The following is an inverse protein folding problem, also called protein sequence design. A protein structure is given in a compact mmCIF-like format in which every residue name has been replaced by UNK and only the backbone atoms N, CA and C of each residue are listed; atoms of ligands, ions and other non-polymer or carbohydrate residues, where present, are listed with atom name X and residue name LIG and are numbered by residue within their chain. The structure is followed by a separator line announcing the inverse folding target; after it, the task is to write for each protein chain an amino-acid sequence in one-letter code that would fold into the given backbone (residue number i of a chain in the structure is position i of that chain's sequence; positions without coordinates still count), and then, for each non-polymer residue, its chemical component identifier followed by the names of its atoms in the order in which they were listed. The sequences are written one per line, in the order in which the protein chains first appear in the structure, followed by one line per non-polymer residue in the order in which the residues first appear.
data_IF_595429870248
#
_entry.id   IF_595429870248
#
_cell.length_a   1.000
_cell.length_b   1.000
_cell.length_c   1.000
_cell.angle_alpha   90.00
_cell.angle_beta   90.00
_cell.angle_gamma   90.00
#
_symmetry.space_group_name_H-M   'P 1'
#
loop_
_entity.id
_entity.type
_entity.pdbx_description
1 polymer ?
#
# COMPACT_ATOMS: atom_id res chain seq x y z
N UNK A 1 39.71 -53.00 -6.81
CA UNK A 1 39.05 -54.11 -6.00
C UNK A 1 39.57 -53.09 -4.49
N UNK A 2 38.16 -51.75 -4.04
CA UNK A 2 37.70 -51.68 -3.04
C UNK A 2 36.90 -51.61 -2.24
N UNK A 3 37.00 -52.48 -1.30
CA UNK A 3 35.82 -52.89 -0.64
C UNK A 3 35.22 -51.67 -0.19
N UNK A 4 34.12 -51.33 0.34
CA UNK A 4 32.87 -50.42 0.43
C UNK A 4 32.36 -51.29 1.74
N UNK A 5 32.47 -50.93 3.08
CA UNK A 5 31.29 -51.75 4.05
C UNK A 5 29.90 -51.69 3.76
N UNK A 6 28.72 -52.34 3.97
CA UNK A 6 27.70 -52.25 3.77
C UNK A 6 27.17 -50.93 5.21
N UNK A 7 26.23 -49.90 4.33
CA UNK A 7 25.83 -48.74 5.41
C UNK A 7 24.50 -49.81 5.96
N UNK A 8 24.13 -49.41 7.18
CA UNK A 8 23.12 -49.86 8.75
C UNK A 8 21.80 -49.66 8.19
N UNK A 9 20.61 -50.42 8.42
CA UNK A 9 19.40 -50.35 7.74
C UNK A 9 18.99 -48.90 9.06
N UNK A 10 17.95 -48.30 7.75
CA UNK A 10 17.37 -47.14 8.08
C UNK A 10 15.99 -47.98 9.09
N UNK A 11 16.17 -47.13 10.88
CA UNK A 11 15.16 -47.35 11.69
C UNK A 11 13.97 -46.66 11.47
N UNK A 12 12.70 -46.84 11.09
CA UNK A 12 11.60 -46.74 10.51
C UNK A 12 10.88 -46.16 12.18
N UNK A 13 10.44 -44.55 11.90
CA UNK A 13 10.03 -44.09 12.84
C UNK A 13 8.72 -44.07 13.28
N UNK A 14 8.72 -44.20 14.93
CA UNK A 14 7.21 -45.08 15.55
C UNK A 14 6.08 -43.98 15.53
N UNK A 15 5.12 -44.17 15.18
CA UNK A 15 3.71 -43.83 15.05
C UNK A 15 3.18 -43.21 16.45
N UNK A 16 3.48 -41.56 16.82
CA UNK A 16 3.44 -40.93 17.77
C UNK A 16 1.53 -41.21 17.73
N UNK A 17 0.93 -41.84 19.02
CA UNK A 17 -0.35 -41.46 18.67
C UNK A 17 -1.06 -39.87 19.20
N UNK A 18 -1.72 -39.76 18.76
CA UNK A 18 -2.62 -38.29 18.61
C UNK A 18 -3.23 -38.07 20.08
N UNK A 19 -3.57 -37.20 21.01
CA UNK A 19 -4.61 -37.44 21.66
C UNK A 19 -5.82 -36.92 21.74
N UNK A 20 -6.64 -37.97 22.05
CA UNK A 20 -8.49 -37.32 21.37
C UNK A 20 -8.50 -36.24 22.34
N UNK A 21 -8.76 -35.56 22.23
CA UNK A 21 -9.56 -33.48 22.61
C UNK A 21 -10.99 -34.01 22.28
N UNK A 22 -11.55 -34.39 23.66
CA UNK A 22 -13.06 -34.38 23.49
C UNK A 22 -13.98 -32.89 23.85
N UNK A 23 -14.60 -32.87 22.95
CA UNK A 23 -15.46 -31.85 23.02
C UNK A 23 -16.43 -31.44 23.82
N UNK A 24 -17.03 -30.39 24.30
CA UNK A 24 -17.80 -30.15 25.47
C UNK A 24 -19.44 -29.96 24.91
N UNK A 25 -19.91 -30.70 24.42
CA UNK A 25 -21.76 -30.43 24.46
C UNK A 25 -22.00 -29.20 25.02
N UNK A 26 -22.70 -28.41 24.26
CA UNK A 26 -23.71 -27.26 24.11
C UNK A 26 -24.95 -27.18 24.81
N UNK A 27 -25.47 -26.65 25.81
CA UNK A 27 -26.95 -27.11 26.30
C UNK A 27 -27.56 -26.21 25.42
N UNK A 28 -28.54 -27.11 24.72
CA UNK A 28 -29.38 -25.84 24.13
C UNK A 28 -30.79 -25.35 25.10
N UNK A 29 -31.19 -23.98 24.69
CA UNK A 29 -32.29 -23.72 25.18
C UNK A 29 -33.43 -23.73 25.00
N UNK A 30 -34.30 -24.39 26.22
CA UNK A 30 -35.57 -24.63 26.30
C UNK A 30 -36.68 -23.72 25.99
N UNK A 31 -37.59 -24.02 24.90
CA UNK A 31 -38.40 -23.01 24.82
C UNK A 31 -39.61 -22.78 25.38
N UNK A 32 -39.67 -21.48 25.95
CA UNK A 32 -40.93 -21.60 26.94
C UNK A 32 -41.80 -20.87 26.27
N UNK A 33 -42.64 -21.20 25.90
CA UNK A 33 -44.30 -20.22 25.81
C UNK A 33 -44.87 -19.45 26.83
N UNK A 34 -44.98 -18.05 26.67
CA UNK A 34 -45.80 -17.87 27.47
C UNK A 34 -46.61 -16.31 27.15
N UNK A 35 -48.26 -16.59 26.73
CA UNK A 35 -48.82 -15.74 25.98
C UNK A 35 -49.35 -14.22 27.10
N UNK A 36 -50.22 -13.56 26.57
CA UNK A 36 -51.18 -12.93 26.35
C UNK A 36 -51.33 -12.22 27.71
N UNK A 37 -51.06 -10.71 27.46
CA UNK A 37 -52.36 -9.74 27.58
C UNK A 37 -52.03 -8.31 26.98
N UNK A 38 -53.07 -8.40 26.44
CA UNK A 38 -53.87 -7.06 25.77
C UNK A 38 -54.14 -5.82 26.70
N UNK A 39 -53.49 -4.72 26.82
CA UNK A 39 -54.21 -3.72 27.19
C UNK A 39 -54.09 -2.37 25.89
N UNK A 40 -55.32 -2.32 25.66
CA UNK A 40 -55.79 -0.66 24.83
C UNK A 40 -55.75 0.03 25.91
N UNK A 41 -55.23 1.52 25.24
CA UNK A 41 -54.94 2.93 26.29
C UNK A 41 -54.71 4.09 24.88
N UNK A 42 -55.83 4.43 24.58
CA UNK A 42 -56.07 5.51 24.07
C UNK A 42 -55.87 7.11 24.75
N UNK A 43 -54.77 7.44 24.30
CA UNK A 43 -54.63 8.81 25.11
C UNK A 43 -54.52 10.11 24.03
N UNK A 44 -55.07 10.83 23.81
CA UNK A 44 -54.94 12.51 22.55
C UNK A 44 -53.96 13.01 22.08
N UNK A 45 -53.82 12.89 21.29
CA UNK A 45 -52.96 13.93 20.35
C UNK A 45 -53.00 15.44 21.54
N UNK A 46 -51.67 16.24 21.52
CA UNK A 46 -51.73 17.46 21.80
C UNK A 46 -50.47 17.90 20.39
N UNK A 47 -50.78 18.75 19.45
CA UNK A 47 -49.72 18.78 18.21
C UNK A 47 -49.42 20.75 19.16
N UNK A 48 -48.18 20.46 19.70
CA UNK A 48 -47.40 22.11 19.67
C UNK A 48 -46.54 21.87 18.41
N UNK A 49 -46.65 22.28 17.51
CA UNK A 49 -45.52 23.27 16.52
C UNK A 49 -44.93 24.07 17.05
N UNK A 50 -44.06 23.79 17.02
CA UNK A 50 -42.37 24.91 17.44
C UNK A 50 -41.79 24.33 16.19
N UNK A 51 -41.81 25.40 15.47
CA UNK A 51 -40.41 26.07 14.42
C UNK A 51 -39.50 26.30 15.48
N UNK A 52 -38.76 24.89 15.04
CA UNK A 52 -37.42 24.93 15.58
C UNK A 52 -36.01 24.72 14.14
N UNK A 53 -35.32 25.31 14.53
CA UNK A 53 -33.98 25.59 13.60
C UNK A 53 -33.63 24.02 13.01
N UNK A 54 -33.75 24.13 11.63
CA UNK A 54 -33.18 22.66 11.27
C UNK A 54 -31.43 22.91 11.60
N UNK A 55 -31.38 21.94 12.72
CA UNK A 55 -29.79 21.57 13.07
C UNK A 55 -30.26 20.16 12.29
N UNK A 56 -29.15 20.36 10.99
CA UNK A 56 -28.53 19.16 10.33
C UNK A 56 -28.38 17.75 11.98
N UNK A 57 -29.61 17.00 11.78
CA UNK A 57 -29.00 15.79 12.14
C UNK A 57 -27.63 15.40 11.61
N UNK A 58 -26.35 15.42 12.60
CA UNK A 58 -25.41 14.54 12.48
C UNK A 58 -25.53 13.31 12.05
N UNK A 59 -25.38 12.77 10.87
CA UNK A 59 -25.52 11.22 10.15
C UNK A 59 -24.83 10.64 11.08
N UNK A 60 -25.01 9.25 11.54
CA UNK A 60 -24.21 8.43 12.40
C UNK A 60 -22.66 8.44 10.64
N UNK A 61 -21.62 8.71 11.10
CA UNK A 61 -20.14 8.36 10.23
C UNK A 61 -20.38 7.23 9.43
N UNK A 62 -19.91 6.75 8.41
CA UNK A 62 -19.68 5.28 7.59
C UNK A 62 -18.01 5.17 8.22
N UNK A 63 -18.55 4.24 8.69
CA UNK A 63 -17.20 3.27 9.22
C UNK A 63 -16.59 2.55 8.14
N UNK A 64 -15.37 3.45 7.80
CA UNK A 64 -14.48 3.00 6.72
C UNK A 64 -12.95 2.03 7.70
N UNK A 65 -12.42 1.27 6.49
CA UNK A 65 -11.15 0.43 6.92
C UNK A 65 -10.38 0.47 5.52
N UNK A 66 -9.17 0.78 6.16
CA UNK A 66 -8.15 1.48 5.27
C UNK A 66 -6.84 0.64 5.72
N UNK A 67 -6.62 -0.33 4.67
CA UNK A 67 -5.13 -1.52 4.84
C UNK A 67 -4.32 -0.56 4.36
N UNK A 68 -2.96 -0.43 4.98
CA UNK A 68 -1.36 -0.35 4.38
C UNK A 68 -1.16 -1.15 3.71
N UNK A 69 -0.15 -0.55 2.51
CA UNK A 69 0.66 -1.83 1.74
C UNK A 69 1.69 -2.00 2.84
N UNK A 70 2.49 -1.63 3.65
CA UNK A 70 3.33 -1.81 4.63
C UNK A 70 3.27 -1.03 6.28
N UNK A 71 4.12 -1.28 6.79
CA UNK A 71 3.93 -0.33 8.13
C UNK A 71 4.26 1.00 8.23
N UNK A 72 3.38 1.69 8.61
CA UNK A 72 3.42 3.44 8.84
C UNK A 72 4.99 3.92 8.17
N UNK A 73 4.89 4.73 7.45
CA UNK A 73 5.86 5.69 7.03
C UNK A 73 5.71 6.83 6.34
N UNK A 74 6.85 7.74 5.84
CA UNK A 74 6.46 8.96 5.59
C UNK A 74 5.44 8.99 3.88
N UNK A 75 5.69 7.91 3.04
CA UNK A 75 4.56 7.88 2.14
C UNK A 75 3.02 7.56 2.67
N UNK A 76 2.83 7.75 3.56
CA UNK A 76 1.45 7.31 4.00
C UNK A 76 1.11 8.87 5.08
N UNK A 77 2.10 9.88 5.10
CA UNK A 77 2.12 10.79 5.93
C UNK A 77 0.55 11.87 5.14
N UNK A 78 -0.14 12.12 4.23
CA UNK A 78 -1.39 12.60 3.56
C UNK A 78 -2.42 11.64 4.35
N UNK A 79 -2.55 10.58 4.28
CA UNK A 79 -3.59 9.69 5.02
C UNK A 79 -4.08 10.33 6.67
N UNK A 80 -2.07 10.05 7.34
CA UNK A 80 -2.31 10.69 8.94
C UNK A 80 -2.61 11.80 9.09
N UNK A 81 -2.23 12.87 8.36
CA UNK A 81 -2.62 14.27 7.95
C UNK A 81 -4.26 14.83 7.98
N UNK A 82 -4.81 14.05 7.11
CA UNK A 82 -6.30 13.76 7.10
C UNK A 82 -7.25 13.58 8.06
N UNK A 83 -6.24 12.23 8.61
CA UNK A 83 -7.37 11.85 9.49
C UNK A 83 -7.19 12.37 11.26
N UNK A 84 -5.94 13.34 11.32
CA UNK A 84 -5.64 13.94 12.53
C UNK A 84 -5.83 15.29 12.65
N UNK A 85 -6.39 15.88 11.35
CA UNK A 85 -6.89 17.03 11.30
C UNK A 85 -8.66 17.17 11.07
N UNK A 86 -9.02 15.69 11.22
CA UNK A 86 -10.39 15.55 11.09
C UNK A 86 -11.42 15.58 9.58
N UNK A 87 -10.41 15.59 8.72
CA UNK A 87 -11.54 15.39 6.97
C UNK A 87 -12.01 14.40 6.56
N UNK A 88 -11.44 13.62 7.16
CA UNK A 88 -12.84 12.56 7.31
C UNK A 88 -13.67 12.41 8.20
N UNK A 89 -13.49 12.46 9.23
CA UNK A 89 -15.22 12.92 10.24
C UNK A 89 -15.91 13.89 9.31
N UNK A 90 -14.97 15.43 8.94
CA UNK A 90 -16.17 16.51 7.94
C UNK A 90 -16.41 15.60 7.11
N UNK A 91 -16.02 14.49 6.47
CA UNK A 91 -16.63 14.23 5.10
C UNK A 91 -17.72 13.02 5.53
N UNK A 92 -17.93 12.90 6.93
CA UNK A 92 -19.09 11.50 7.66
C UNK A 92 -18.05 10.31 7.64
N UNK A 93 -16.59 10.19 7.59
CA UNK A 93 -16.27 9.10 7.40
C UNK A 93 -15.40 8.38 9.25
N UNK A 94 -15.64 7.48 10.06
CA UNK A 94 -14.63 6.99 10.83
C UNK A 94 -14.11 5.99 10.71
N UNK A 95 -12.48 6.70 10.00
CA UNK A 95 -11.48 6.18 9.29
C UNK A 95 -11.09 5.26 10.69
N UNK A 96 -10.45 3.97 10.39
CA UNK A 96 -9.79 3.01 10.98
C UNK A 96 -8.67 2.38 9.50
N UNK A 97 -7.16 3.01 10.19
CA UNK A 97 -6.25 2.64 9.34
C UNK A 97 -5.73 1.33 10.27
N UNK A 98 -5.36 0.29 9.21
CA UNK A 98 -4.72 -1.11 9.87
C UNK A 98 -3.37 -1.24 8.80
N UNK A 99 -2.64 -2.00 9.56
CA UNK A 99 -1.47 -2.46 8.54
C UNK A 99 -1.55 -3.84 8.02
N UNK A 100 -0.96 -4.08 7.16
CA UNK A 100 -1.03 -5.04 5.87
C UNK A 100 -1.07 -6.32 6.50
N UNK A 101 -1.91 -7.49 6.28
CA UNK A 101 -2.21 -8.81 6.43
C UNK A 101 -1.46 -9.58 5.67
N UNK A 102 -0.78 -11.02 6.39
CA UNK A 102 -0.47 -11.84 5.71
C UNK A 102 -0.43 -12.46 4.41
N UNK A 103 -2.17 -12.02 3.80
CA UNK A 103 -2.44 -12.38 2.56
C UNK A 103 -2.44 -11.24 1.55
N UNK A 104 -2.13 -10.64 1.89
CA UNK A 104 -1.97 -9.14 0.92
C UNK A 104 -3.05 -8.15 0.58
N UNK A 105 -2.89 -7.32 0.40
CA UNK A 105 -4.22 -6.30 0.37
C UNK A 105 -5.34 -6.92 0.22
N UNK A 106 -5.19 -7.02 -1.50
CA UNK A 106 -6.16 -6.72 -2.80
C UNK A 106 -7.38 -8.06 -2.51
N UNK A 107 -6.64 -9.44 -1.93
CA UNK A 107 -7.61 -10.20 -1.58
C UNK A 107 -8.77 -9.46 0.04
N UNK A 108 -8.19 -9.09 0.70
CA UNK A 108 -8.77 -8.52 2.00
C UNK A 108 -9.58 -7.57 1.65
N UNK A 109 -9.24 -6.56 0.56
CA UNK A 109 -10.42 -5.58 0.18
C UNK A 109 -11.62 -6.23 -0.84
N UNK A 110 -11.12 -6.86 -1.66
CA UNK A 110 -12.10 -8.10 -1.99
C UNK A 110 -12.90 -8.69 -1.87
N UNK A 111 -12.88 -9.05 -0.58
CA UNK A 111 -13.39 -9.70 -0.11
C UNK A 111 -14.54 -8.70 1.17
N UNK A 112 -14.40 -7.38 1.16
CA UNK A 112 -14.73 -6.70 2.25
C UNK A 112 -14.49 -6.72 3.62
N UNK A 113 -12.77 -7.44 3.68
CA UNK A 113 -12.23 -7.03 5.43
C UNK A 113 -11.80 -5.93 5.68
N UNK A 114 -11.28 -5.18 4.67
CA UNK A 114 -11.51 -3.94 3.93
C UNK A 114 -11.86 -3.31 2.94
N UNK A 115 -12.40 -1.78 3.48
CA UNK A 115 -13.12 -1.06 2.12
C UNK A 115 -11.89 -0.76 1.58
N UNK A 116 -10.67 -0.19 1.53
CA UNK A 116 -9.54 0.42 0.77
C UNK A 116 -8.57 0.02 1.23
N UNK A 117 -7.41 -0.04 0.19
CA UNK A 117 -6.32 -0.58 0.89
C UNK A 117 -5.47 0.19 0.17
N UNK A 118 -3.58 0.27 0.33
CA UNK A 118 -2.79 0.44 -0.42
C UNK A 118 -2.09 -0.47 -1.12
N UNK A 119 -1.77 -0.67 -2.31
CA UNK A 119 -0.78 -1.93 -3.05
C UNK A 119 -0.44 -1.10 -3.76
N UNK A 120 0.56 -2.02 -5.02
CA UNK A 120 1.30 -1.50 -5.79
C UNK A 120 0.48 -2.11 -7.42
N UNK A 121 1.20 -1.44 -8.49
CA UNK A 121 0.76 -2.03 -9.76
C UNK A 121 0.92 -3.41 -10.47
N UNK A 122 2.56 -3.40 -9.21
CA UNK A 122 2.75 -5.12 -9.45
C UNK A 122 2.56 -6.38 -8.63
N UNK A 123 1.36 -6.13 -8.09
CA UNK A 123 0.77 -6.88 -7.22
C UNK A 123 -0.77 -6.84 -7.35
N UNK A 124 -1.54 -5.65 -7.87
CA UNK A 124 -2.63 -4.94 -8.66
C UNK A 124 -2.82 -6.07 -10.09
N UNK A 125 -2.01 -5.91 -10.53
CA UNK A 125 -2.23 -6.13 -11.99
C UNK A 125 -1.96 -8.07 -12.08
N UNK A 126 -1.36 -8.59 -11.28
CA UNK A 126 -1.29 -10.09 -11.03
C UNK A 126 -2.86 -10.59 -10.50
N UNK A 127 -2.99 -9.80 -9.38
CA UNK A 127 -4.07 -10.08 -8.57
C UNK A 127 -5.62 -9.99 -9.82
N UNK A 128 -5.75 -9.25 -10.31
CA UNK A 128 -6.52 -9.21 -11.60
C UNK A 128 -6.51 -10.10 -12.50
N UNK A 129 -5.43 -10.29 -12.87
CA UNK A 129 -5.62 -11.48 -13.92
C UNK A 129 -5.77 -12.37 -13.34
N UNK A 130 -5.95 -12.95 -11.80
CA UNK A 130 -6.71 -13.84 -11.33
C UNK A 130 -7.81 -13.82 -10.76
N UNK A 131 -8.52 -13.09 -11.44
CA UNK A 131 -9.67 -12.49 -11.15
C UNK A 131 -10.40 -12.10 -9.41
N UNK A 132 -9.63 -11.21 -9.25
CA UNK A 132 -9.96 -10.65 -7.79
C UNK A 132 -10.33 -9.57 -8.42
N UNK A 133 -11.09 -8.61 -7.66
CA UNK A 133 -11.90 -7.41 -8.76
C UNK A 133 -11.67 -6.51 -7.83
N UNK A 134 -10.78 -5.61 -7.66
CA UNK A 134 -9.76 -4.56 -7.10
C UNK A 134 -9.55 -3.88 -8.20
N UNK A 135 -9.34 -2.13 -8.25
CA UNK A 135 -9.29 -1.13 -9.07
C UNK A 135 -8.80 -0.19 -7.98
N UNK A 136 -7.95 0.42 -8.74
CA UNK A 136 -6.69 1.29 -8.23
C UNK A 136 -7.45 2.74 -8.68
N UNK A 137 -7.88 3.58 -7.43
CA UNK A 137 -8.54 4.64 -7.26
C UNK A 137 -8.02 6.03 -7.06
N UNK A 138 -6.51 6.09 -6.81
CA UNK A 138 -5.79 6.92 -6.75
C UNK A 138 -4.57 6.69 -6.96
N UNK A 139 -3.02 7.23 -7.34
CA UNK A 139 -1.50 7.14 -7.04
C UNK A 139 -1.44 7.76 -5.96
N UNK A 140 -0.49 7.41 -5.15
CA UNK A 140 -0.31 8.31 -3.55
C UNK A 140 1.16 9.04 -4.63
N UNK A 141 1.78 8.14 -5.64
CA UNK A 141 3.25 8.73 -5.93
C UNK A 141 3.18 8.82 -7.52
N UNK A 142 2.95 9.77 -8.28
CA UNK A 142 2.96 9.92 -9.52
C UNK A 142 3.96 8.88 -10.43
N UNK A 143 5.20 8.60 -9.65
CA UNK A 143 6.56 8.00 -10.17
C UNK A 143 6.84 7.07 -9.33
N UNK A 144 7.66 6.26 -9.88
CA UNK A 144 7.99 4.99 -8.76
C UNK A 144 9.84 5.36 -8.36
N UNK A 145 9.36 5.69 -7.04
CA UNK A 145 10.63 5.83 -5.86
C UNK A 145 11.50 5.19 -6.09
N UNK A 146 11.21 3.77 -6.48
CA UNK A 146 12.43 2.39 -6.66
C UNK A 146 14.00 2.73 -6.95
N UNK A 147 14.74 2.21 -6.14
CA UNK A 147 16.07 2.11 -7.03
C UNK A 147 16.52 0.87 -6.43
N UNK A 148 17.77 0.44 -7.17
CA UNK A 148 18.95 -0.75 -6.28
C UNK A 148 20.10 0.41 -5.52
N UNK A 149 20.08 0.02 -4.44
CA UNK A 149 20.79 0.60 -3.75
C UNK A 149 22.12 -0.64 -2.92
N UNK A 150 22.98 0.05 -2.99
CA UNK A 150 24.50 -0.69 -2.65
C UNK A 150 25.24 0.57 -1.74
N UNK A 151 26.30 -0.28 -1.02
CA UNK A 151 27.35 0.81 -0.07
C UNK A 151 28.09 1.82 -1.53
N UNK A 152 28.47 2.69 -1.12
CA UNK A 152 29.42 3.48 -1.98
C UNK A 152 30.64 3.27 -1.99
N UNK A 153 31.10 2.35 -1.63
CA UNK A 153 32.31 1.97 -1.73
C UNK A 153 32.56 0.81 -2.11
N UNK A 154 31.52 0.11 -2.61
CA UNK A 154 31.17 -1.12 -3.45
C UNK A 154 32.11 -1.16 -5.08
N UNK A 155 31.75 0.29 -5.39
CA UNK A 155 32.20 0.47 -7.00
C UNK A 155 31.05 -0.07 -7.71
N UNK A 156 29.63 -0.03 -7.09
CA UNK A 156 28.38 -0.47 -7.76
C UNK A 156 27.91 1.03 -8.22
N UNK A 157 27.64 1.94 -9.80
CA UNK A 157 27.05 2.96 -9.79
C UNK A 157 26.27 2.95 -10.97
N UNK A 158 26.22 2.06 -11.14
CA UNK A 158 25.22 1.65 -13.15
C UNK A 158 24.76 -0.17 -13.30
N UNK A 159 23.73 -0.06 -13.76
CA UNK A 159 23.27 -1.81 -13.56
C UNK A 159 24.53 -2.60 -14.28
N UNK A 160 25.27 -2.39 -15.11
CA UNK A 160 26.07 -3.01 -15.61
C UNK A 160 27.44 -3.67 -14.58
N UNK A 161 27.53 -2.91 -13.49
CA UNK A 161 28.48 -2.99 -12.25
C UNK A 161 27.54 -3.88 -11.57
N UNK A 162 26.78 -4.39 -11.65
CA UNK A 162 26.36 -5.32 -11.03
C UNK A 162 26.63 -7.11 -11.13
N UNK A 163 27.11 -7.32 -12.32
CA UNK A 163 27.83 -8.15 -12.77
C UNK A 163 28.73 -9.04 -11.90
N UNK A 164 28.35 -10.41 -11.03
CA UNK A 164 28.98 -10.91 -10.32
C UNK A 164 28.86 -10.42 -8.77
N UNK A 165 27.68 -9.34 -8.63
CA UNK A 165 27.35 -8.77 -7.62
C UNK A 165 26.19 -10.09 -7.20
N UNK A 166 26.17 -9.77 -5.81
CA UNK A 166 24.96 -10.71 -5.30
C UNK A 166 23.79 -9.67 -4.77
N UNK A 167 22.50 -10.00 -5.52
CA UNK A 167 21.03 -9.26 -5.10
C UNK A 167 20.59 -9.90 -3.80
N UNK A 168 20.11 -9.03 -3.23
CA UNK A 168 19.48 -9.81 -1.75
C UNK A 168 18.03 -9.43 -1.90
N UNK A 169 17.13 -10.13 -1.99
CA UNK A 169 15.64 -9.71 -2.27
C UNK A 169 14.38 -10.75 -1.58
N UNK A 170 13.41 -10.67 -2.07
CA UNK A 170 12.17 -11.44 -1.15
C UNK A 170 12.02 -12.94 -2.25
N UNK A 171 12.68 -12.50 -3.58
CA UNK A 171 13.26 -13.90 -4.41
C UNK A 171 11.35 -13.62 -5.35
N UNK A 172 11.22 -12.81 -5.43
CA UNK A 172 10.24 -12.52 -6.53
C UNK A 172 10.49 -12.99 -7.34
N UNK A 173 9.85 -13.49 -8.55
CA UNK A 173 10.37 -13.16 -9.96
C UNK A 173 10.79 -11.85 -10.84
N UNK A 174 9.21 -10.88 -10.34
CA UNK A 174 9.55 -9.77 -10.62
C UNK A 174 10.92 -8.68 -10.37
N UNK A 175 11.46 -9.08 -9.36
CA UNK A 175 12.69 -8.69 -9.01
C UNK A 175 13.80 -9.07 -9.75
N UNK A 176 13.58 -10.34 -10.05
CA UNK A 176 15.03 -10.96 -10.71
C UNK A 176 15.23 -10.33 -12.10
N UNK A 177 14.04 -10.35 -12.53
CA UNK A 177 13.38 -9.89 -13.84
C UNK A 177 13.59 -8.18 -14.13
N UNK A 178 13.82 -7.42 -13.76
CA UNK A 178 13.95 -6.31 -13.71
C UNK A 178 15.62 -5.94 -13.21
N UNK A 179 16.45 -6.70 -12.50
CA UNK A 179 17.79 -6.25 -12.43
C UNK A 179 18.38 -7.19 -13.73
N UNK A 180 17.74 -7.90 -14.22
CA UNK A 180 18.20 -8.84 -15.53
C UNK A 180 18.01 -7.58 -16.57
N UNK A 181 17.14 -7.15 -16.65
CA UNK A 181 16.84 -6.39 -17.99
C UNK A 181 17.44 -4.83 -17.65
N UNK A 182 17.85 -4.67 -16.53
CA UNK A 182 18.67 -3.24 -16.33
C UNK A 182 19.90 -3.31 -16.37
N UNK A 183 20.56 -5.01 -16.23
CA UNK A 183 22.07 -5.01 -16.36
C UNK A 183 22.39 -5.43 -17.73
N UNK A 184 21.23 -6.24 -18.87
CA UNK A 184 21.55 -6.52 -20.55
C UNK A 184 21.47 -5.11 -20.84
N UNK A 185 20.34 -4.03 -20.56
CA UNK A 185 20.07 -2.81 -21.26
C UNK A 185 20.98 -2.02 -21.02
N UNK A 186 22.25 -1.56 -20.10
CA UNK A 186 23.53 -1.23 -19.99
C UNK A 186 24.78 -2.01 -20.57
N UNK A 187 24.53 -3.08 -21.32
CA UNK A 187 25.28 -3.77 -21.78
C UNK A 187 26.72 -5.09 -21.03
N UNK A 188 25.56 -5.49 -20.22
CA UNK A 188 25.93 -6.07 -19.06
C UNK A 188 25.67 -7.88 -19.11
N UNK A 189 26.37 -8.63 -18.53
CA UNK A 189 25.92 -10.34 -18.66
C UNK A 189 25.09 -10.39 -17.22
N UNK A 190 23.92 -10.37 -17.63
CA UNK A 190 22.50 -10.77 -16.39
C UNK A 190 22.99 -12.28 -15.80
N UNK A 191 23.48 -12.98 -16.28
CA UNK A 191 23.34 -14.44 -15.79
C UNK A 191 24.72 -14.37 -14.72
N UNK A 192 25.74 -13.14 -14.66
CA UNK A 192 26.73 -12.97 -13.43
C UNK A 192 25.98 -12.64 -12.19
N UNK A 193 24.37 -12.23 -12.74
CA UNK A 193 24.07 -11.63 -11.35
C UNK A 193 23.71 -12.44 -9.99
N UNK A 194 24.09 -12.77 -9.16
CA UNK A 194 23.67 -13.69 -8.21
C UNK A 194 22.32 -13.34 -7.26
N UNK A 195 21.69 -14.37 -6.78
CA UNK A 195 19.62 -13.92 -6.16
C UNK A 195 20.15 -14.71 -4.77
N UNK A 196 19.76 -14.14 -3.80
CA UNK A 196 19.91 -14.59 -2.38
C UNK A 196 18.15 -14.26 -2.04
N UNK A 197 17.20 -14.68 -1.91
CA UNK A 197 16.10 -14.92 -0.64
C UNK A 197 16.41 -14.69 0.66
N UNK A 198 16.54 -13.36 1.24
CA UNK A 198 16.73 -12.68 2.29
C UNK A 198 15.51 -12.17 3.16
N UNK A 199 13.98 -12.00 2.55
CA UNK A 199 13.11 -11.50 2.82
C UNK A 199 13.10 -9.87 3.75
N UNK A 200 12.43 -10.10 4.45
CA UNK A 200 12.44 -8.83 5.41
C UNK A 200 13.14 -8.77 6.07
N UNK A 201 14.18 -7.74 5.92
CA UNK A 201 15.83 -7.74 6.74
C UNK A 201 16.38 -5.76 6.65
N UNK A 202 16.84 -5.71 7.27
CA UNK A 202 17.62 -4.44 7.25
C UNK A 202 18.53 -4.77 6.29
N UNK A 203 18.50 -4.10 5.23
CA UNK A 203 19.18 -4.02 4.01
C UNK A 203 20.51 -3.31 3.88
N UNK A 204 20.65 -2.14 4.89
CA UNK A 204 22.32 -1.68 4.83
C UNK A 204 23.00 -2.52 6.05
N UNK A 205 22.32 -3.08 6.89
CA UNK A 205 22.88 -4.10 7.94
C UNK A 205 23.38 -5.39 7.09
N UNK A 206 22.61 -5.56 5.82
CA UNK A 206 23.03 -6.92 5.34
C UNK A 206 24.44 -7.15 4.67
N UNK A 207 24.05 -5.82 3.63
CA UNK A 207 25.27 -5.05 2.70
C UNK A 207 26.48 -5.49 3.73
N UNK A 208 26.79 -4.28 4.59
CA UNK A 208 27.21 -4.58 5.47
C UNK A 208 28.16 -5.80 6.25
N UNK A 209 27.39 -6.61 6.06
CA UNK A 209 28.01 -7.76 6.82
C UNK A 209 28.25 -8.96 5.61
N UNK A 210 28.54 -8.13 4.69
CA UNK A 210 28.73 -9.20 3.14
C UNK A 210 28.06 -10.30 2.85
N UNK A 211 26.77 -9.90 3.23
CA UNK A 211 25.38 -11.04 3.05
C UNK A 211 25.14 -10.92 1.16
N UNK A 212 25.21 -9.69 0.82
CA UNK A 212 24.38 -9.92 -0.59
C UNK A 212 25.10 -7.91 -0.64
N UNK A 213 25.30 -7.66 -2.01
CA UNK A 213 25.97 -6.44 -2.26
C UNK A 213 25.20 -5.28 -2.52
N UNK A 214 23.50 -5.33 -3.41
CA UNK A 214 22.91 -4.58 -3.23
C UNK A 214 21.37 -5.02 -3.28
N UNK A 215 20.36 -4.14 -3.09
CA UNK A 215 19.06 -4.68 -2.75
C UNK A 215 17.93 -3.74 -3.82
N UNK A 216 17.02 -3.87 -3.75
CA UNK A 216 16.00 -3.06 -4.03
C UNK A 216 15.39 -2.27 -2.89
N UNK A 217 14.94 -1.04 -3.24
CA UNK A 217 14.61 -0.38 -1.58
C UNK A 217 13.80 1.23 -2.71
N UNK A 218 13.44 1.96 -1.68
CA UNK A 218 12.85 3.18 -1.84
C UNK A 218 13.42 4.21 -1.32
N UNK A 219 13.97 5.01 -2.54
CA UNK A 219 14.42 6.04 -2.16
C UNK A 219 14.53 7.11 -1.14
N UNK A 220 12.75 7.49 -0.59
CA UNK A 220 12.39 8.32 -0.02
C UNK A 220 12.39 7.97 1.98
N UNK A 221 12.77 6.22 1.92
CA UNK A 221 12.78 5.97 3.30
C UNK A 221 13.81 4.80 3.34
N UNK A 222 14.46 3.57 2.56
CA UNK A 222 15.47 3.13 2.91
C UNK A 222 16.96 3.78 2.61
N UNK A 223 16.93 4.28 1.69
CA UNK A 223 18.25 5.13 1.19
C UNK A 223 18.52 6.25 2.13
N UNK A 224 17.35 7.36 2.33
CA UNK A 224 17.21 7.88 3.58
C UNK A 224 17.80 7.75 4.94
N UNK A 225 17.13 6.75 5.87
CA UNK A 225 17.29 6.11 7.00
C UNK A 225 19.05 5.43 6.91
N UNK A 226 19.74 5.13 5.50
CA UNK A 226 21.12 4.85 5.51
C UNK A 226 22.07 6.01 5.36
N UNK A 227 21.56 7.12 4.94
CA UNK A 227 22.56 8.48 4.86
C UNK A 227 22.19 9.32 6.04
N UNK A 228 20.78 9.50 6.36
CA UNK A 228 20.86 10.52 6.95
C UNK A 228 20.67 10.33 8.66
N UNK A 229 19.84 8.93 9.05
CA UNK A 229 20.28 8.43 10.36
C UNK A 229 21.09 7.61 10.58
N UNK A 230 21.60 6.59 9.60
CA UNK A 230 22.43 5.74 9.88
C UNK A 230 24.32 6.40 9.36
N UNK A 231 24.21 7.39 8.63
CA UNK A 231 25.63 8.12 7.95
C UNK A 231 26.46 6.91 7.40
N UNK A 232 26.18 6.32 6.39
CA UNK A 232 26.12 5.52 5.77
C UNK A 232 26.03 6.24 4.51
N UNK A 233 27.22 6.02 3.43
CA UNK A 233 27.18 6.47 2.43
C UNK A 233 26.61 5.41 1.45
N UNK A 234 25.55 5.64 0.74
CA UNK A 234 24.91 4.79 -0.21
C UNK A 234 25.24 5.07 -1.75
N UNK A 235 25.31 4.50 -2.66
CA UNK A 235 25.07 4.63 -3.99
C UNK A 235 23.39 3.91 -4.62
N UNK A 236 22.93 4.92 -5.36
CA UNK A 236 21.69 4.06 -5.69
C UNK A 236 21.21 4.01 -7.47
N UNK A 237 20.83 3.29 -8.30
CA UNK A 237 20.75 3.32 -9.91
C UNK A 237 19.08 3.09 -9.93
N UNK A 238 18.25 4.47 -9.67
CA UNK A 238 17.47 4.97 -9.81
C UNK A 238 16.36 4.36 -10.73
N UNK A 239 15.26 3.89 -10.88
CA UNK A 239 14.48 3.21 -11.70
C UNK A 239 13.95 4.33 -12.80
N UNK A 240 13.78 5.24 -12.65
CA UNK A 240 13.13 6.39 -13.77
C UNK A 240 14.26 7.14 -14.40
N UNK A 241 15.96 6.58 -14.04
CA UNK A 241 17.06 7.16 -15.07
C UNK A 241 16.94 6.42 -15.94
N UNK A 242 15.97 4.70 -15.67
CA UNK A 242 16.54 3.63 -16.74
C UNK A 242 15.05 3.13 -17.75
N UNK A 243 14.15 4.25 -17.94
CA UNK A 243 13.13 4.07 -18.55
C UNK A 243 12.87 3.46 -19.89
N UNK A 244 14.27 3.67 -20.59
CA UNK A 244 14.36 3.11 -21.51
C UNK A 244 14.67 1.05 -21.82
N UNK A 245 14.83 1.07 -20.38
CA UNK A 245 14.92 -0.20 -20.15
C UNK A 245 13.87 -0.72 -19.48
N UNK A 246 13.26 -0.40 -18.55
CA UNK A 246 11.93 -0.95 -17.69
C UNK A 246 10.93 0.17 -17.40
N UNK A 247 9.80 0.35 -17.84
CA UNK A 247 8.62 0.84 -18.00
C UNK A 247 8.42 1.46 -16.23
N UNK A 248 7.95 2.77 -16.20
CA UNK A 248 7.45 3.16 -14.63
C UNK A 248 5.78 2.64 -14.63
N UNK A 249 6.01 2.96 -13.19
CA UNK A 249 4.46 2.39 -12.47
C UNK A 249 4.32 2.85 -11.10
N UNK A 250 2.80 2.60 -11.04
CA UNK A 250 2.84 2.86 -9.52
C UNK A 250 2.61 2.66 -8.27
N UNK A 251 3.75 3.34 -7.28
CA UNK A 251 3.87 2.12 -6.30
C UNK A 251 4.10 3.07 -5.30
N UNK A 252 3.74 3.30 -4.42
CA UNK A 252 2.20 2.75 -3.91
C UNK A 252 0.71 3.30 -4.38
N UNK A 253 -0.26 2.67 -4.19
CA UNK A 253 -1.39 2.99 -5.36
C UNK A 253 -2.81 2.88 -3.77
N UNK A 254 -4.14 3.42 -3.79
CA UNK A 254 -4.78 3.23 -3.59
C UNK A 254 -5.87 2.80 -4.28
N UNK A 255 -6.64 1.84 -3.57
CA UNK A 255 -7.26 0.99 -4.10
C UNK A 255 -8.84 0.81 -3.49
N UNK A 256 -9.54 0.27 -3.81
CA UNK A 256 -10.85 -0.50 -3.44
C UNK A 256 -11.53 -1.61 -4.37
N UNK A 257 -12.53 -2.42 -4.02
CA UNK A 257 -13.60 -3.03 -4.68
C UNK A 257 -14.30 -2.52 -5.65
N UNK A 258 -14.76 -3.34 -7.19
CA UNK A 258 -15.32 -3.04 -7.96
C UNK A 258 -17.03 -3.01 -7.31
N UNK A 259 -17.43 -3.85 -6.56
CA UNK A 259 -18.52 -3.82 -5.77
C UNK A 259 -18.96 -2.43 -4.91
N UNK A 260 -17.55 -2.21 -4.07
CA UNK A 260 -17.32 -0.57 -3.34
C UNK A 260 -18.09 0.45 -4.35
N UNK A 261 -16.98 1.03 -5.68
CA UNK A 261 -17.62 1.30 -6.61
C UNK A 261 -18.84 1.36 -7.03
N UNK A 262 -19.36 0.44 -7.26
CA UNK A 262 -21.09 0.03 -7.10
C UNK A 262 -21.93 0.53 -7.01
N UNK A 263 -21.55 0.46 -5.24
CA UNK A 263 -22.35 0.61 -4.14
C UNK A 263 -22.34 1.59 -3.40
N UNK A 264 -21.49 2.12 -3.10
CA UNK A 264 -21.17 3.36 -2.64
C UNK A 264 -20.06 4.42 -3.47
N UNK A 265 -20.55 4.54 -4.60
CA UNK A 265 -18.96 5.61 -5.17
C UNK A 265 -19.27 7.00 -4.71
N UNK A 266 -20.47 7.40 -4.04
CA UNK A 266 -20.19 8.76 -3.04
C UNK A 266 -19.22 8.39 -1.88
N UNK A 267 -19.31 7.52 -1.06
CA UNK A 267 -18.29 7.19 -0.52
C UNK A 267 -16.76 7.36 -0.64
N UNK A 268 -16.73 6.62 -1.79
CA UNK A 268 -15.22 6.61 -2.76
C UNK A 268 -14.94 8.19 -2.57
N UNK A 269 -16.09 9.15 -2.88
CA UNK A 269 -15.05 10.40 -3.69
C UNK A 269 -15.39 11.15 -2.28
N UNK A 270 -15.93 11.13 -1.36
CA UNK A 270 -15.61 11.63 -0.02
C UNK A 270 -14.63 11.23 0.56
N UNK A 271 -14.24 9.77 0.79
CA UNK A 271 -12.69 9.45 0.65
C UNK A 271 -11.51 9.94 0.31
N UNK A 272 -11.67 10.01 -1.09
CA UNK A 272 -10.94 10.34 -1.52
C UNK A 272 -10.43 11.77 -1.73
N UNK A 273 -11.77 12.36 -1.35
CA UNK A 273 -11.93 14.12 -1.22
C UNK A 273 -10.86 14.32 0.02
N UNK A 274 -11.05 13.87 0.74
CA UNK A 274 -10.55 13.95 2.48
C UNK A 274 -8.98 13.93 2.65
N UNK A 275 -8.60 12.25 1.82
CA UNK A 275 -7.28 12.09 1.78
C UNK A 275 -6.86 13.07 0.19
N UNK A 276 -7.26 13.66 -0.41
CA UNK A 276 -6.29 14.37 -1.13
C UNK A 276 -5.34 15.84 -0.40
N UNK A 277 -6.93 15.74 0.65
CA UNK A 277 -6.91 17.19 1.42
C UNK A 277 -5.49 16.97 2.14
N UNK A 278 -4.98 15.81 3.03
CA UNK A 278 -4.22 15.90 3.85
C UNK A 278 -2.98 15.06 2.52
N UNK A 279 -2.69 15.04 1.47
CA UNK A 279 -1.61 15.29 1.07
C UNK A 279 -1.24 16.56 0.35
N UNK A 280 -2.51 17.47 0.38
CA UNK A 280 -2.29 19.14 0.41
C UNK A 280 -1.13 19.44 1.49
N UNK A 281 -1.77 19.06 2.53
CA UNK A 281 -0.77 19.26 3.57
C UNK A 281 0.57 18.71 3.95
N UNK A 282 1.10 17.58 2.92
CA UNK A 282 2.15 16.95 3.24
C UNK A 282 3.08 17.46 1.83
N UNK A 283 2.43 18.45 0.86
CA UNK A 283 3.30 19.20 -0.09
C UNK A 283 3.43 19.98 0.49
N UNK A 284 2.35 21.11 1.10
CA UNK A 284 2.67 22.48 1.18
C UNK A 284 3.38 22.71 2.91
N UNK A 285 3.63 21.80 3.73
CA UNK A 285 3.85 21.92 4.82
C UNK A 285 4.21 20.25 5.67
N UNK A 286 5.68 19.87 4.61
CA UNK A 286 6.14 18.56 5.31
C UNK A 286 6.09 18.52 7.02
N UNK A 287 6.54 19.43 7.26
CA UNK A 287 6.91 19.58 8.67
C UNK A 287 5.71 19.23 9.78
N UNK A 288 4.11 19.54 9.30
CA UNK A 288 3.08 19.17 9.85
C UNK A 288 2.87 17.94 9.98
N UNK A 289 2.97 17.35 8.67
CA UNK A 289 2.47 16.26 8.19
C UNK A 289 3.41 15.31 8.57
N UNK A 290 5.15 15.76 8.68
CA UNK A 290 5.92 14.47 9.84
C UNK A 290 5.42 14.26 11.26
N UNK A 291 4.83 15.84 11.84
CA UNK A 291 4.29 15.73 13.35
C UNK A 291 2.92 14.94 13.22
N UNK A 292 2.61 15.30 12.63
CA UNK A 292 0.92 14.52 12.66
C UNK A 292 1.62 12.76 12.48
N UNK A 293 2.05 12.41 11.62
CA UNK A 293 2.43 11.12 11.37
C UNK A 293 3.23 10.14 12.91
N UNK A 294 4.26 11.28 13.76
CA UNK A 294 4.87 10.98 14.62
C UNK A 294 3.90 10.86 16.04
N UNK A 295 2.90 12.18 15.84
CA UNK A 295 2.07 11.73 16.72
C UNK A 295 0.80 10.50 16.54
N UNK A 296 0.82 9.78 15.47
CA UNK A 296 -0.17 8.87 15.87
C UNK A 296 0.99 7.86 15.63
N UNK A 297 1.89 7.67 15.39
CA UNK A 297 2.71 6.23 15.12
C UNK A 297 4.15 6.86 15.93
N UNK A 298 4.45 6.93 17.42
CA UNK A 298 5.57 7.47 18.09
C UNK A 298 6.36 6.49 18.42
N UNK A 299 6.39 5.55 17.67
CA UNK A 299 7.75 4.29 17.18
C UNK A 299 8.89 4.78 16.36
N UNK A 300 7.91 5.45 14.89
CA UNK A 300 9.30 5.99 14.18
C UNK A 300 10.25 6.46 14.50
N UNK A 301 11.57 6.46 13.98
CA UNK A 301 12.39 7.46 14.05
C UNK A 301 11.89 9.04 13.37
N UNK A 302 12.06 9.95 14.40
CA UNK A 302 11.92 10.97 13.73
C UNK A 302 12.78 11.57 12.78
N UNK A 303 14.30 11.81 12.85
CA UNK A 303 14.86 11.98 12.17
C UNK A 303 14.34 11.43 10.55
N UNK A 304 14.26 10.38 10.09
CA UNK A 304 13.94 9.86 9.19
C UNK A 304 12.45 10.51 8.57
N UNK A 305 11.47 10.42 9.30
CA UNK A 305 9.85 10.71 8.80
C UNK A 305 10.27 12.51 8.61
N UNK A 306 11.33 13.29 9.31
CA UNK A 306 11.47 14.48 8.84
C UNK A 306 12.00 14.66 7.36
N UNK A 307 13.01 13.77 7.20
CA UNK A 307 14.05 14.19 6.31
C UNK A 307 12.96 13.39 5.17
N UNK A 308 12.29 12.25 5.46
CA UNK A 308 11.51 11.61 4.47
C UNK A 308 9.99 12.36 3.74
N UNK A 309 9.64 12.98 4.79
CA UNK A 309 8.40 13.98 4.57
C UNK A 309 8.83 15.29 3.87
N UNK A 310 10.15 15.40 3.50
CA UNK A 310 10.80 16.75 2.79
C UNK A 310 10.89 16.02 1.35
N UNK A 311 11.54 15.24 1.44
CA UNK A 311 11.82 14.14 0.35
C UNK A 311 10.37 14.11 -0.34
N UNK A 312 9.72 13.80 -0.22
CA UNK A 312 8.61 13.43 -0.45
C UNK A 312 7.48 14.60 -0.98
N UNK A 313 7.53 15.57 -0.51
CA UNK A 313 6.65 17.01 0.00
C UNK A 313 6.49 17.01 -1.83
N UNK A 314 7.83 17.34 -2.81
CA UNK A 314 7.53 17.57 -4.15
C UNK A 314 7.35 16.16 -5.21
N UNK A 315 7.06 15.50 -4.41
CA UNK A 315 6.75 13.94 -5.24
C UNK A 315 5.70 13.12 -5.19
N UNK A 316 4.56 13.72 -4.17
CA UNK A 316 3.18 13.36 -4.36
C UNK A 316 2.41 13.85 -5.57
N UNK A 317 3.02 14.94 -6.03
CA UNK A 317 2.17 15.37 -7.52
C UNK A 317 3.17 15.58 -8.29
N UNK A 318 2.55 16.23 -10.04
CA UNK A 318 3.55 16.41 -10.63
C UNK A 318 2.75 17.78 -11.08
N UNK A 319 3.58 18.52 -11.71
CA UNK A 319 3.12 20.14 -11.97
C UNK A 319 1.79 20.14 -13.12
N UNK A 320 0.17 20.64 -12.38
CA UNK A 320 -0.74 21.39 -13.16
C UNK A 320 -1.56 19.68 -13.62
N UNK A 321 -1.02 18.05 -12.97
CA UNK A 321 -2.13 17.41 -12.29
C UNK A 321 -2.59 17.75 -10.83
N UNK A 322 -3.90 16.81 -10.51
CA UNK A 322 -4.42 16.97 -9.17
C UNK A 322 -3.38 15.19 -8.77
N UNK A 323 -3.57 15.39 -7.28
CA UNK A 323 -3.41 14.91 -6.16
C UNK A 323 -3.82 13.14 -6.72
N UNK A 324 -3.19 12.14 -7.11
CA UNK A 324 -4.29 10.88 -7.43
C UNK A 324 -4.21 10.26 -8.77
N UNK A 325 -3.76 11.72 -9.88
CA UNK A 325 -3.83 11.37 -10.61
C UNK A 325 -2.78 10.01 -11.60
N UNK A 326 -4.20 9.10 -12.59
CA UNK A 326 -3.34 8.07 -12.78
C UNK A 326 -3.39 8.10 -14.38
N UNK A 327 -2.52 7.76 -15.53
CA UNK A 327 -2.19 8.14 -16.69
C UNK A 327 -2.63 6.22 -17.33
N UNK A 328 -3.43 6.30 -18.14
CA UNK A 328 -3.82 4.72 -19.11
C UNK A 328 -2.14 4.53 -19.62
N UNK A 329 -1.22 5.23 -20.23
CA UNK A 329 -0.22 4.78 -21.09
C UNK A 329 0.81 4.35 -20.03
N UNK A 330 1.21 4.54 -18.77
CA UNK A 330 1.54 4.17 -17.48
C UNK A 330 1.18 2.40 -17.30
N UNK A 331 -0.29 2.25 -16.98
CA UNK A 331 -0.93 0.93 -16.86
C UNK A 331 -0.30 -0.10 -18.18
N UNK A 332 -0.86 0.28 -19.39
CA UNK A 332 -0.66 0.03 -20.39
C UNK A 332 0.49 -0.38 -20.69
N UNK A 333 1.89 0.22 -20.20
CA UNK A 333 3.42 -0.25 -20.43
C UNK A 333 3.69 -0.91 -19.71
N UNK A 334 3.06 -1.08 -18.44
CA UNK A 334 3.72 -1.87 -17.50
C UNK A 334 2.92 -3.02 -17.33
N UNK A 335 2.23 -3.07 -17.63
CA UNK A 335 0.79 -4.25 -18.21
C UNK A 335 1.54 -5.25 -19.15
N UNK A 336 2.35 -4.53 -20.41
CA UNK A 336 2.92 -5.32 -21.76
C UNK A 336 4.34 -5.80 -21.01
N UNK A 337 4.62 -4.91 -20.24
CA UNK A 337 6.16 -5.25 -19.67
C UNK A 337 5.90 -6.79 -18.88
N UNK A 338 4.82 -6.79 -18.10
CA UNK A 338 4.64 -7.88 -16.99
C UNK A 338 4.48 -9.10 -18.54
N UNK A 339 3.58 -9.08 -19.06
CA UNK A 339 3.72 -10.22 -20.27
C UNK A 339 5.25 -10.20 -20.94
N UNK A 340 5.41 -9.16 -21.07
CA UNK A 340 6.85 -9.41 -22.45
C UNK A 340 7.92 -10.39 -21.36
N UNK A 341 7.49 -10.15 -19.52
CA UNK A 341 8.65 -10.75 -19.09
C UNK A 341 8.19 -12.25 -18.81
N UNK A 342 7.36 -12.71 -19.04
CA UNK A 342 6.85 -14.08 -18.70
C UNK A 342 6.24 -13.89 -17.01
N UNK A 343 5.84 -12.61 -16.77
CA UNK A 343 5.32 -12.67 -15.33
C UNK A 343 3.80 -12.58 -15.40
N UNK A 344 3.15 -12.44 -16.49
CA UNK A 344 1.75 -12.35 -16.58
C UNK A 344 1.69 -13.56 -17.81
N UNK A 345 0.78 -14.64 -18.16
CA UNK A 345 0.37 -15.61 -19.02
C UNK A 345 0.10 -15.01 -20.39
N UNK A 346 -1.27 -13.83 -20.12
CA UNK A 346 -1.70 -13.13 -21.32
C UNK A 346 -2.07 -11.54 -20.38
N UNK A 347 -2.33 -10.68 -21.47
CA UNK A 347 -2.25 -9.11 -21.18
C UNK A 347 -3.93 -9.07 -20.30
N UNK A 348 -3.58 -8.08 -19.86
CA UNK A 348 -4.32 -7.93 -18.43
C UNK A 348 -5.34 -6.62 -19.55
N UNK A 349 -6.65 -6.40 -18.87
CA UNK A 349 -7.63 -4.94 -19.20
C UNK A 349 -6.90 -4.21 -18.16
N UNK A 350 -6.05 -2.94 -18.57
CA UNK A 350 -5.39 -2.18 -17.88
C UNK A 350 -6.60 -0.93 -17.50
N UNK A 351 -7.37 -0.97 -18.45
CA UNK A 351 -8.26 0.18 -18.28
C UNK A 351 -9.32 -0.22 -17.53
N UNK A 352 -9.59 -1.63 -17.23
CA UNK A 352 -10.63 -1.70 -15.94
C UNK A 352 -9.82 -1.64 -14.78
N UNK A 353 -8.64 -1.94 -14.63
CA UNK A 353 -7.72 -2.08 -13.20
C UNK A 353 -7.51 -0.69 -12.34
N UNK A 354 -7.98 0.35 -13.35
CA UNK A 354 -7.64 2.00 -12.41
C UNK A 354 -9.05 2.70 -13.02
N UNK A 355 -9.22 3.88 -11.94
CA UNK A 355 -10.16 5.16 -12.44
C UNK A 355 -9.60 5.92 -12.05
N UNK A 356 -9.94 6.98 -13.01
CA UNK A 356 -9.41 8.29 -12.43
C UNK A 356 -10.68 9.51 -11.92
N UNK A 357 -12.08 8.66 -12.18
CA UNK A 357 -13.46 9.73 -12.38
C UNK A 357 -13.38 10.33 -10.64
N UNK A 358 -12.87 9.48 -9.76
CA UNK A 358 -12.83 10.23 -8.62
C UNK A 358 -11.60 11.10 -7.95
N UNK A 359 -10.70 10.43 -8.54
CA UNK A 359 -9.20 11.30 -8.07
C UNK A 359 -9.59 13.12 -8.93
N UNK A 360 -10.60 13.73 -10.07
CA UNK A 360 -10.61 14.51 -10.62
C UNK A 360 -11.45 15.30 -9.64
N UNK A 361 -12.45 14.98 -9.49
CA UNK A 361 -13.70 14.95 -8.70
C UNK A 361 -13.43 15.86 -6.97
N UNK A 362 -11.91 15.12 -6.33
CA UNK A 362 -11.37 15.67 -5.20
C UNK A 362 -11.16 17.01 -5.48
N UNK A 363 -10.22 17.51 -6.55
CA UNK A 363 -10.14 18.57 -6.38
C UNK A 363 -10.84 19.93 -6.63
N UNK A 364 -12.08 19.42 -7.12
CA UNK A 364 -13.22 20.36 -7.86
C UNK A 364 -13.56 20.77 -6.29
N UNK A 365 -14.09 19.85 -5.35
CA UNK A 365 -14.90 20.07 -4.09
C UNK A 365 -14.02 21.03 -2.79
N UNK A 366 -12.70 20.44 -3.35
CA UNK A 366 -11.38 21.25 -2.45
C UNK A 366 -11.79 23.13 -2.66
N UNK A 367 -12.02 23.42 -4.16
CA UNK A 367 -11.45 25.02 -4.48
C UNK A 367 -13.48 25.49 -4.02
N UNK A 368 -14.26 24.98 -4.03
CA UNK A 368 -15.63 25.86 -3.90
C UNK A 368 -15.69 25.75 -2.24
N UNK A 369 -15.18 24.69 -1.48
CA UNK A 369 -14.94 25.32 0.15
C UNK A 369 -14.08 26.32 0.61
N UNK A 370 -12.95 26.35 0.07
CA UNK A 370 -12.15 27.81 0.29
C UNK A 370 -12.77 28.96 -0.11
N UNK A 371 -13.24 29.22 -1.06
CA UNK A 371 -14.05 30.40 -1.70
C UNK A 371 -14.80 31.04 -0.75
N UNK A 372 -15.83 29.89 -0.30
CA UNK A 372 -17.17 30.67 0.71
C UNK A 372 -16.85 31.31 2.41
N UNK A 373 -15.02 31.28 2.54
CA UNK A 373 -14.94 31.69 3.71
C UNK A 373 -13.95 33.02 3.67
N UNK A 374 -14.26 33.31 2.47
CA UNK A 374 -13.74 35.12 2.04
C UNK A 374 -14.78 36.55 2.29
N UNK A 375 -15.65 36.29 2.77
CA UNK A 375 -16.75 37.38 2.03
C UNK A 375 -17.47 38.00 3.18
N UNK A 376 -16.69 38.23 4.65
CA UNK A 376 -17.47 39.52 5.48
C UNK A 376 -16.31 40.73 5.85
#
# INVERSE_FOLDING_TARGET
MSDHPPLPPTATPARRSEPTVSRPSRPRPARRLLALALAVGLLTVAACSSSGDGGATAGDNRDVTLMLNWTPNAQHAGIYAAEALGYYEDAGIDLTIVEPADTGVEPVVAQGDADVGLAQAESLLPARAAGVPVVSIATLLPHNDSSLMALADSGIERPRDLEGATYGGYGGALETELVRRLVECDGGDPDRVEFVEVGNVDYLTGMERDRFDFAWVFNGWDALAAEAVQGVDVATIPFLDHLDCIPDWYTPLMLTSESMIEEDPELVRDLLAATARGYDVAIEDPDQAARLLLDAVPELDRDLVEASAEYHASRFVEPGRPWGHQEAEVWEEFGAFLVEAGLLDEAVDTDAAFTDDFAASATEAGEDATTTTGGQ
#
